data_IF_708908579327
#
_entry.id   IF_708908579327
#
_cell.length_a   1.000
_cell.length_b   1.000
_cell.length_c   1.000
_cell.angle_alpha   90.00
_cell.angle_beta   90.00
_cell.angle_gamma   90.00
#
_symmetry.space_group_name_H-M   'P 1'
#
loop_
_entity.id
_entity.type
_entity.pdbx_description
1 polymer ?
#
# COMPACT_ATOMS: atom_id res chain seq x y z
N UNK A 1 7.30 -48.80 -30.32
CA UNK A 1 7.49 -48.21 -28.76
C UNK A 1 8.75 -46.78 -28.69
N UNK A 2 7.90 -46.33 -27.97
CA UNK A 2 6.83 -45.27 -27.50
C UNK A 2 7.01 -43.93 -27.42
N UNK A 3 6.14 -43.30 -28.54
CA UNK A 3 5.25 -42.23 -27.76
C UNK A 3 5.46 -41.67 -26.31
N UNK A 4 6.55 -40.19 -26.77
CA UNK A 4 5.82 -39.38 -25.49
C UNK A 4 4.81 -38.79 -26.01
N UNK A 5 3.70 -38.45 -25.41
CA UNK A 5 2.66 -37.66 -25.51
C UNK A 5 2.44 -36.17 -25.24
N UNK A 6 2.57 -35.28 -26.25
CA UNK A 6 1.66 -34.30 -26.09
C UNK A 6 0.05 -34.23 -24.90
N UNK A 7 0.61 -32.94 -24.49
CA UNK A 7 -0.88 -32.09 -23.89
C UNK A 7 -1.65 -32.83 -22.31
N UNK A 8 -2.06 -31.97 -22.03
CA UNK A 8 -2.48 -30.71 -21.54
C UNK A 8 -2.53 -30.22 -20.07
N UNK A 9 -1.96 -29.17 -19.21
CA UNK A 9 -2.40 -29.05 -18.37
C UNK A 9 -2.38 -27.21 -18.16
N UNK A 10 -3.21 -26.59 -19.34
CA UNK A 10 -3.72 -25.05 -19.10
C UNK A 10 -4.41 -25.79 -18.19
N UNK A 11 -4.33 -25.43 -16.54
CA UNK A 11 -4.91 -25.44 -15.44
C UNK A 11 -5.11 -24.61 -14.78
N UNK A 12 -5.21 -23.22 -15.45
CA UNK A 12 -5.25 -22.07 -14.29
C UNK A 12 -6.40 -22.27 -13.65
N UNK A 13 -5.80 -22.97 -12.18
CA UNK A 13 -6.50 -23.29 -10.78
C UNK A 13 -6.42 -22.08 -10.21
N UNK A 14 -7.51 -20.92 -10.66
CA UNK A 14 -7.80 -19.83 -9.86
C UNK A 14 -8.19 -20.32 -8.48
N UNK A 15 -7.30 -20.73 -7.61
CA UNK A 15 -7.88 -20.85 -6.09
C UNK A 15 -8.31 -19.66 -5.78
N UNK A 16 -9.62 -18.97 -6.12
CA UNK A 16 -9.65 -17.73 -5.20
C UNK A 16 -9.90 -17.72 -3.40
N UNK A 17 -8.99 -17.77 -2.84
CA UNK A 17 -9.51 -17.92 -1.82
C UNK A 17 -9.86 -17.21 -0.87
N UNK A 18 -10.91 -16.36 -1.11
CA UNK A 18 -11.54 -15.18 -0.95
C UNK A 18 -11.62 -15.83 1.30
N UNK A 19 -10.37 -15.66 1.76
CA UNK A 19 -10.79 -15.79 3.14
C UNK A 19 -11.55 -14.14 3.88
N UNK A 20 -12.75 -14.29 3.73
CA UNK A 20 -13.82 -13.88 4.34
C UNK A 20 -13.79 -14.30 5.66
N UNK A 21 -12.52 -13.88 6.54
CA UNK A 21 -12.46 -14.36 8.27
C UNK A 21 -13.24 -12.91 8.42
N UNK A 22 -14.49 -12.92 8.65
CA UNK A 22 -15.95 -11.90 8.74
C UNK A 22 -15.20 -11.95 10.48
N UNK A 23 -14.87 -10.86 10.55
CA UNK A 23 -14.62 -10.73 12.20
C UNK A 23 -15.33 -11.33 12.78
N UNK A 24 -15.42 -12.14 13.73
CA UNK A 24 -15.41 -12.54 14.77
C UNK A 24 -14.46 -12.58 15.78
N UNK A 25 -14.56 -11.45 16.68
CA UNK A 25 -13.05 -10.79 17.94
C UNK A 25 -12.03 -10.62 17.17
N UNK A 26 -11.78 -9.09 17.56
CA UNK A 26 -10.56 -8.66 17.26
C UNK A 26 -10.60 -8.47 16.04
N UNK A 27 -11.32 -6.81 15.48
CA UNK A 27 -10.36 -5.50 15.25
C UNK A 27 -9.40 -5.57 13.94
N UNK A 28 -9.42 -6.64 13.10
CA UNK A 28 -8.60 -6.72 11.80
C UNK A 28 -8.93 -7.94 10.54
N UNK A 29 -9.22 -6.58 9.73
CA UNK A 29 -9.35 -7.47 8.19
C UNK A 29 -8.23 -7.66 7.64
N UNK A 30 -8.00 -9.28 7.09
CA UNK A 30 -6.45 -9.68 6.75
C UNK A 30 -7.53 -9.90 5.02
N UNK A 31 -7.01 -8.91 4.14
CA UNK A 31 -7.31 -9.48 2.88
C UNK A 31 -6.31 -9.18 2.37
N UNK A 32 -5.59 -10.82 1.61
CA UNK A 32 -4.25 -10.90 1.07
C UNK A 32 -5.11 -11.65 -0.28
N UNK A 33 -4.70 -11.16 -1.82
CA UNK A 33 -4.61 -11.87 -2.51
C UNK A 33 -3.63 -12.11 -3.69
N UNK A 34 -3.28 -13.26 -3.85
CA UNK A 34 -2.08 -13.48 -3.98
C UNK A 34 -1.94 -13.69 -5.87
N UNK A 35 -1.48 -13.50 -6.61
CA UNK A 35 -0.56 -13.44 -7.90
C UNK A 35 1.03 -14.43 -7.35
N UNK A 36 0.97 -15.24 -8.00
CA UNK A 36 2.17 -16.34 -7.73
C UNK A 36 3.59 -15.42 -8.75
N UNK A 37 3.64 -13.98 -8.51
CA UNK A 37 4.94 -13.46 -9.22
C UNK A 37 6.18 -13.64 -8.11
N UNK A 38 7.33 -13.93 -8.92
CA UNK A 38 8.19 -13.57 -7.92
C UNK A 38 9.25 -12.23 -8.01
N UNK A 39 8.48 -11.48 -7.38
CA UNK A 39 8.96 -9.91 -6.89
C UNK A 39 10.48 -9.96 -6.10
N UNK A 40 11.65 -10.45 -6.55
CA UNK A 40 12.83 -10.14 -5.67
C UNK A 40 13.21 -9.03 -5.92
N UNK A 41 12.70 -7.62 -6.30
CA UNK A 41 13.22 -6.36 -6.66
C UNK A 41 12.21 -5.59 -5.79
N UNK A 42 11.47 -6.03 -5.24
CA UNK A 42 10.20 -4.58 -4.54
C UNK A 42 10.96 -4.47 -2.62
N UNK A 43 10.30 -3.43 -1.93
CA UNK A 43 9.95 -3.35 -0.83
C UNK A 43 8.83 -3.23 -0.21
N UNK A 44 8.48 -3.12 1.00
CA UNK A 44 7.17 -2.95 1.39
C UNK A 44 7.00 -1.11 1.48
N UNK A 45 6.44 -0.48 1.13
CA UNK A 45 6.09 0.81 1.34
C UNK A 45 4.29 1.14 2.11
N UNK A 46 4.20 2.18 2.71
CA UNK A 46 3.09 2.25 3.76
C UNK A 46 2.31 3.60 3.42
N UNK A 47 1.42 3.79 3.13
CA UNK A 47 0.47 4.67 3.22
C UNK A 47 -0.73 4.99 4.05
N UNK A 48 -0.19 5.83 4.82
CA UNK A 48 -1.06 6.39 5.86
C UNK A 48 -2.23 7.63 5.77
N UNK A 49 -3.31 6.66 6.20
CA UNK A 49 -4.37 8.04 6.06
C UNK A 49 -5.23 7.50 7.03
N UNK A 50 -6.36 8.51 7.04
CA UNK A 50 -7.89 8.58 8.33
C UNK A 50 -8.95 7.54 7.60
N UNK A 51 -9.19 7.14 8.58
CA UNK A 51 -10.37 5.79 8.70
C UNK A 51 -11.28 6.35 7.61
N UNK A 52 -11.88 7.62 7.44
CA UNK A 52 -13.22 7.75 6.17
C UNK A 52 -12.12 7.67 4.78
N UNK A 53 -11.01 7.38 4.84
CA UNK A 53 -10.39 7.65 3.77
C UNK A 53 -9.33 5.81 3.29
N UNK A 54 -9.46 5.32 3.86
CA UNK A 54 -9.23 3.69 4.22
C UNK A 54 -10.36 2.58 3.58
N UNK A 55 -11.52 3.22 4.41
CA UNK A 55 -12.99 2.63 3.80
C UNK A 55 -13.10 3.05 2.30
N UNK A 56 -12.78 4.19 1.66
CA UNK A 56 -12.53 4.47 0.37
C UNK A 56 -11.84 3.52 -0.71
N UNK A 57 -10.50 3.20 -0.38
CA UNK A 57 -9.74 2.78 -0.74
C UNK A 57 -10.24 1.01 -0.76
N UNK A 58 -10.62 0.43 0.43
CA UNK A 58 -11.01 -0.68 0.46
C UNK A 58 -12.59 -0.92 -0.25
N UNK A 59 -13.18 0.01 -0.59
CA UNK A 59 -14.17 -0.22 -1.20
C UNK A 59 -13.72 0.02 -2.78
N UNK A 60 -12.56 0.94 -3.03
CA UNK A 60 -12.21 1.39 -4.61
C UNK A 60 -11.00 0.10 -5.35
N UNK A 61 -10.90 -0.37 -4.04
CA UNK A 61 -9.57 -1.08 -4.77
C UNK A 61 -8.62 0.10 -4.67
N UNK A 62 -8.23 1.14 -4.73
CA UNK A 62 -6.95 2.30 -5.80
C UNK A 62 -6.78 3.37 -4.27
N UNK A 63 -5.32 3.41 -4.20
CA UNK A 63 -5.12 4.55 -3.55
C UNK A 63 -4.96 5.86 -4.80
N UNK A 64 -6.07 6.61 -4.70
CA UNK A 64 -5.76 7.87 -5.50
C UNK A 64 -4.71 9.31 -5.34
N UNK A 65 -4.33 9.36 -6.43
CA UNK A 65 -3.29 9.78 -6.76
C UNK A 65 -3.63 11.67 -6.26
N UNK A 66 -2.52 12.28 -5.38
CA UNK A 66 -2.99 13.63 -5.24
C UNK A 66 -2.93 14.35 -6.51
N UNK A 67 -3.73 15.13 -6.58
CA UNK A 67 -3.42 16.15 -7.72
C UNK A 67 -3.54 17.54 -7.29
N UNK A 68 -3.70 18.11 -6.04
CA UNK A 68 -3.31 19.31 -5.42
C UNK A 68 -1.70 19.78 -5.08
N UNK A 69 -0.96 20.68 -6.57
CA UNK A 69 -0.19 20.89 -5.91
C UNK A 69 0.46 21.62 -5.33
N UNK A 70 -0.45 22.80 -5.28
CA UNK A 70 -0.15 23.86 -4.05
C UNK A 70 -0.63 23.23 -2.19
N UNK A 71 -1.23 22.62 -2.42
CA UNK A 71 -1.45 21.49 -0.73
C UNK A 71 -1.05 20.15 -0.42
N UNK A 72 -0.70 19.14 -1.04
CA UNK A 72 -1.08 17.84 -0.98
C UNK A 72 -0.25 17.07 -2.38
N UNK A 73 0.75 17.42 -2.74
CA UNK A 73 1.28 16.84 -4.06
C UNK A 73 2.70 17.85 -4.29
N UNK A 74 3.03 18.67 -3.04
CA UNK A 74 4.68 18.77 -3.30
C UNK A 74 5.47 18.38 -4.28
N UNK A 75 5.64 16.93 -4.13
CA UNK A 75 6.78 16.40 -4.95
C UNK A 75 6.21 16.43 -6.26
N UNK A 76 5.24 16.56 -6.85
CA UNK A 76 4.47 15.93 -7.94
C UNK A 76 3.01 15.11 -7.79
N UNK A 77 2.32 15.35 -8.86
CA UNK A 77 1.13 13.89 -9.19
C UNK A 77 1.56 12.97 -8.40
N UNK A 78 0.86 12.17 -7.46
CA UNK A 78 0.79 10.87 -7.61
C UNK A 78 0.55 9.96 -5.98
N UNK A 79 0.50 8.99 -5.69
CA UNK A 79 0.20 7.97 -4.38
C UNK A 79 1.67 8.30 -4.00
N UNK A 80 1.35 8.48 -2.24
CA UNK A 80 2.96 8.94 -1.21
C UNK A 80 2.82 7.92 -0.43
N UNK A 81 4.02 7.59 -0.22
CA UNK A 81 4.34 6.43 0.81
C UNK A 81 5.39 6.53 1.50
N UNK A 82 5.62 5.63 2.65
CA UNK A 82 7.30 5.82 3.05
C UNK A 82 7.70 4.32 3.20
N UNK A 83 8.93 4.23 3.41
CA UNK A 83 9.33 2.78 4.09
C UNK A 83 9.46 2.55 5.79
N UNK A 84 8.90 3.53 6.34
CA UNK A 84 8.85 3.54 7.72
C UNK A 84 7.65 3.14 8.58
N UNK A 85 7.50 1.67 9.12
CA UNK A 85 6.47 0.71 9.26
C UNK A 85 6.25 1.40 10.99
N UNK A 86 4.75 0.95 10.69
CA UNK A 86 4.08 1.19 11.98
C UNK A 86 4.43 0.34 13.31
N UNK A 87 5.24 -1.02 12.71
CA UNK A 87 6.16 -1.76 14.16
C UNK A 87 7.12 -1.29 14.51
N UNK A 88 7.81 -0.59 14.27
CA UNK A 88 9.09 -0.08 14.51
C UNK A 88 9.43 1.47 14.70
N UNK A 89 8.34 2.54 14.10
CA UNK A 89 8.65 3.93 14.51
C UNK A 89 7.17 3.82 15.25
N UNK A 90 6.98 5.17 16.06
CA UNK A 90 5.80 5.65 16.75
C UNK A 90 5.23 6.43 15.71
N UNK A 91 3.57 6.46 16.08
CA UNK A 91 3.02 7.61 15.42
C UNK A 91 3.41 8.99 15.33
N UNK A 92 4.06 9.73 16.16
CA UNK A 92 4.57 10.90 15.97
C UNK A 92 5.92 10.71 15.27
N UNK A 93 6.55 10.46 15.08
CA UNK A 93 7.72 9.74 14.37
C UNK A 93 7.32 9.77 12.92
N UNK A 94 6.38 9.23 12.62
CA UNK A 94 5.87 9.33 11.43
C UNK A 94 5.46 10.29 10.70
N UNK A 95 4.47 11.10 11.66
CA UNK A 95 4.02 12.38 11.26
C UNK A 95 4.71 13.07 11.11
N UNK A 96 5.71 13.21 12.12
CA UNK A 96 7.33 14.04 11.91
C UNK A 96 7.85 14.07 10.09
N UNK A 97 7.63 12.54 9.84
CA UNK A 97 8.27 12.55 8.73
C UNK A 97 7.65 12.31 7.57
N UNK A 98 6.47 12.33 7.55
CA UNK A 98 5.32 12.74 6.46
C UNK A 98 4.70 14.06 6.44
N UNK A 99 4.54 14.74 7.39
CA UNK A 99 4.24 16.30 7.55
C UNK A 99 5.23 17.01 7.70
N UNK A 100 6.09 17.00 9.07
CA UNK A 100 7.22 18.02 9.48
C UNK A 100 6.72 18.56 10.06
N UNK A 101 6.24 19.74 10.17
CA UNK A 101 6.10 20.97 10.86
C UNK A 101 4.37 20.87 11.23
N UNK A 102 3.96 20.19 10.16
CA UNK A 102 2.31 19.76 10.23
C UNK A 102 1.59 18.75 11.49
N UNK A 103 2.99 17.87 11.42
CA UNK A 103 2.83 16.62 12.02
C UNK A 103 1.85 16.38 13.42
N UNK A 104 1.78 17.77 14.36
CA UNK A 104 0.78 17.53 15.09
C UNK A 104 -0.67 18.01 14.57
N UNK A 105 -0.75 18.56 13.82
CA UNK A 105 -2.21 19.11 13.23
C UNK A 105 -2.92 18.00 12.69
N UNK A 106 -2.19 17.39 11.49
CA UNK A 106 -2.51 15.63 11.16
C UNK A 106 -2.52 14.76 11.67
N UNK A 107 -1.95 14.50 12.77
CA UNK A 107 -1.86 13.57 13.76
C UNK A 107 -3.06 13.25 15.03
N UNK A 108 -4.08 15.15 15.09
CA UNK A 108 -5.08 15.01 15.27
C UNK A 108 -6.19 14.96 14.53
N UNK A 109 -5.41 15.48 13.68
CA UNK A 109 -6.50 15.05 12.30
C UNK A 109 -7.34 13.63 12.02
N UNK A 110 -6.32 12.96 12.60
CA UNK A 110 -6.24 11.28 12.30
C UNK A 110 -5.80 10.61 10.74
N UNK A 111 -4.80 11.22 10.54
CA UNK A 111 -4.16 11.72 9.05
C UNK A 111 -3.14 10.03 9.30
N UNK A 112 -2.85 9.42 10.38
CA UNK A 112 -2.46 7.88 10.73
C UNK A 112 -3.11 7.30 11.37
N UNK A 113 -4.77 7.55 11.29
CA UNK A 113 -5.18 6.23 12.11
C UNK A 113 -5.45 4.70 11.49
N UNK A 114 -5.01 5.06 10.27
CA UNK A 114 -5.13 3.77 9.34
C UNK A 114 -3.67 3.70 8.42
N UNK A 115 -3.45 2.19 8.37
CA UNK A 115 -1.92 2.32 7.20
C UNK A 115 -2.28 1.32 6.36
N UNK A 116 -1.74 1.53 4.95
CA UNK A 116 -1.83 -0.25 3.61
C UNK A 116 -0.19 0.05 3.54
N UNK A 117 0.29 -1.24 3.99
CA UNK A 117 1.19 -1.67 3.51
C UNK A 117 1.16 -2.05 1.94
N UNK A 118 1.76 -2.20 0.90
CA UNK A 118 2.24 -2.47 -0.51
C UNK A 118 3.45 -2.85 -0.53
N UNK A 119 3.55 -4.08 -1.11
CA UNK A 119 4.84 -4.53 -2.11
C UNK A 119 4.83 -3.96 -2.87
N UNK A 120 5.74 -3.13 -3.48
CA UNK A 120 5.76 -2.40 -4.87
C UNK A 120 7.38 -2.78 -5.27
N UNK A 121 7.71 -2.58 -6.74
CA UNK A 121 9.15 -2.61 -7.30
C UNK A 121 9.61 -1.08 -6.84
N UNK A 122 10.57 -1.60 -6.62
CA UNK A 122 11.53 -0.59 -6.11
C UNK A 122 11.45 0.62 -7.24
N UNK A 123 11.67 0.23 -8.63
CA UNK A 123 12.00 0.55 -10.48
C UNK A 123 10.41 2.06 -10.26
N UNK A 124 8.75 1.30 -9.45
CA UNK A 124 7.97 1.91 -9.94
C UNK A 124 7.61 3.31 -8.76
N UNK A 125 8.45 3.12 -7.90
CA UNK A 125 8.29 4.42 -6.95
C UNK A 125 9.54 5.03 -6.77
N UNK A 126 9.19 6.66 -6.86
CA UNK A 126 10.44 7.40 -6.77
C UNK A 126 10.89 8.03 -5.46
N UNK A 127 11.87 8.17 -5.09
CA UNK A 127 12.64 8.79 -3.89
C UNK A 127 12.53 10.04 -3.72
N UNK A 128 11.81 10.76 -3.24
CA UNK A 128 11.96 12.12 -3.44
C UNK A 128 11.81 12.54 -1.18
N UNK A 129 12.71 11.60 -1.07
CA UNK A 129 13.08 12.29 0.48
C UNK A 129 14.27 13.51 0.61
N UNK A 130 13.78 14.27 1.48
CA UNK A 130 14.11 15.49 1.66
C UNK A 130 14.18 16.29 2.96
N UNK A 131 15.07 16.35 3.46
CA UNK A 131 14.92 17.38 4.88
C UNK A 131 14.83 16.30 5.94
N UNK A 132 15.57 14.84 5.59
CA UNK A 132 15.78 13.99 6.45
C UNK A 132 14.51 13.23 6.67
N UNK A 133 13.27 13.84 5.65
CA UNK A 133 12.16 12.95 5.79
C UNK A 133 11.96 11.80 4.56
N UNK A 134 11.87 10.59 4.90
CA UNK A 134 11.83 9.12 4.04
C UNK A 134 10.54 9.35 3.33
N UNK A 135 10.38 9.82 2.16
CA UNK A 135 9.02 10.08 1.13
C UNK A 135 9.37 9.40 -0.25
N UNK A 136 8.52 8.49 -0.64
CA UNK A 136 8.32 7.90 -1.68
C UNK A 136 7.13 8.03 -2.88
N UNK A 137 6.93 8.38 -4.19
CA UNK A 137 5.98 8.72 -4.79
C UNK A 137 5.63 7.64 -5.91
N UNK A 138 4.33 7.25 -6.03
CA UNK A 138 4.22 6.21 -7.27
C UNK A 138 3.37 6.82 -8.08
N UNK A 139 3.95 7.05 -9.39
CA UNK A 139 3.16 8.04 -10.16
C UNK A 139 1.79 7.42 -10.68
N UNK A 140 0.92 8.94 -10.24
CA UNK A 140 -0.62 8.69 -10.26
C UNK A 140 -1.49 7.71 -9.37
N UNK A 141 -2.47 6.77 -10.13
CA UNK A 141 -3.38 6.30 -8.84
C UNK A 141 -2.84 4.32 -8.83
N UNK A 142 -2.86 4.24 -7.59
CA UNK A 142 -2.10 2.64 -7.28
C UNK A 142 -3.33 1.87 -7.21
N UNK A 143 -3.52 0.51 -7.95
CA UNK A 143 -4.82 -0.14 -8.37
C UNK A 143 -3.79 -1.17 -6.96
N UNK A 144 -4.79 -1.59 -6.32
CA UNK A 144 -4.23 -2.97 -4.88
C UNK A 144 -4.93 -4.20 -5.60
N UNK A 145 -5.54 -4.07 -6.22
CA UNK A 145 -6.01 -5.21 -7.67
C UNK A 145 -4.62 -6.23 -7.94
N UNK A 146 -4.20 -7.46 -7.14
CA UNK A 146 -3.16 -8.00 -8.00
C UNK A 146 -1.77 -8.06 -7.24
N UNK A 147 -1.49 -6.96 -6.16
CA UNK A 147 -0.57 -6.26 -5.55
C UNK A 147 -0.87 -7.41 -4.03
N UNK A 148 0.43 -7.35 -3.22
CA UNK A 148 0.76 -7.87 -2.16
C UNK A 148 0.05 -6.43 -1.18
N UNK A 149 -0.66 -6.71 -0.32
CA UNK A 149 -0.71 -5.69 0.53
C UNK A 149 -1.57 -5.85 2.33
N UNK A 150 -1.54 -5.07 2.85
CA UNK A 150 -1.91 -5.32 4.38
C UNK A 150 -2.91 -3.90 4.81
N UNK A 151 -3.60 -4.02 5.42
CA UNK A 151 -3.99 -2.98 6.34
C UNK A 151 -3.88 -3.00 8.03
N UNK A 152 -3.79 -2.11 8.37
CA UNK A 152 -4.04 -1.73 10.11
C UNK A 152 -4.47 -0.74 10.70
#
# INVERSE_FOLDING_TARGET
>A
MGLFSDSPFDGICVIVLIILIVALFIGVAFVSVYEKGTFSDGSWYFHYTDKDSIEKILISLVIRASLDTLKDAFFGIGSYFTKWSPWYKSKDDIAMNIFGNLAKQKLMAGKLDCCIAVFLKDSDVKNVSQNGRDIHLYPGDLLLSGLKYFVF
#
